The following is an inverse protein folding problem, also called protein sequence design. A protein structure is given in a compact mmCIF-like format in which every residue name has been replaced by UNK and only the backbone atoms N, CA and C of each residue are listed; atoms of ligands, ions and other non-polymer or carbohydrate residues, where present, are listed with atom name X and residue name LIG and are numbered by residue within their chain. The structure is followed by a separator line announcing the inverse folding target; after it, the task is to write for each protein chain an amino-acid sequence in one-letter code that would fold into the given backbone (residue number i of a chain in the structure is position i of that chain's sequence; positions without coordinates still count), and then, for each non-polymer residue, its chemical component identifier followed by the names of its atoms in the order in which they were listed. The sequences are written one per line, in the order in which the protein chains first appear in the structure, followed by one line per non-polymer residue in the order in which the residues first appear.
data_IF_097942063767
#
_entry.id   IF_097942063767
#
_cell.length_a   1.000
_cell.length_b   1.000
_cell.length_c   1.000
_cell.angle_alpha   90.00
_cell.angle_beta   90.00
_cell.angle_gamma   90.00
#
_symmetry.space_group_name_H-M   'P 1'
#
loop_
_entity.id
_entity.type
_entity.pdbx_description
1 polymer ?
#
# COMPACT_ATOMS: atom_id res chain seq x y z
N UNK A 1 18.84 1.43 2.69
CA UNK A 1 18.30 2.58 3.27
C UNK A 1 17.55 2.37 4.16
N UNK A 2 16.25 2.21 3.39
CA UNK A 2 14.67 1.69 4.10
C UNK A 2 14.78 0.43 4.87
N UNK A 3 15.33 -0.63 4.50
CA UNK A 3 15.23 -2.00 4.89
C UNK A 3 15.91 -1.82 6.21
N UNK A 4 17.01 -1.20 6.76
CA UNK A 4 17.24 -0.85 8.09
C UNK A 4 15.73 -0.56 8.97
N UNK A 5 15.42 0.16 8.77
CA UNK A 5 14.18 0.85 9.43
C UNK A 5 13.18 -0.17 9.49
N UNK A 6 12.95 -0.94 8.47
CA UNK A 6 12.13 -2.22 8.20
C UNK A 6 12.41 -3.22 9.35
N UNK A 7 13.79 -3.54 9.32
CA UNK A 7 14.30 -4.54 10.08
C UNK A 7 14.28 -4.10 11.89
N UNK A 8 14.89 -3.26 11.66
CA UNK A 8 14.91 -2.76 13.21
C UNK A 8 13.59 -2.58 13.96
N UNK A 9 12.39 -1.67 13.72
CA UNK A 9 11.21 -1.98 13.69
C UNK A 9 10.42 -3.38 13.69
N UNK A 10 10.60 -3.87 13.07
CA UNK A 10 10.07 -5.84 13.09
C UNK A 10 10.88 -6.52 14.34
N UNK A 11 12.23 -6.10 14.77
CA UNK A 11 12.41 -6.77 15.57
C UNK A 11 11.67 -6.38 16.94
N UNK A 12 10.85 -5.80 17.25
CA UNK A 12 10.16 -5.06 18.36
C UNK A 12 8.54 -4.65 17.88
N UNK A 13 7.87 -5.66 16.88
CA UNK A 13 6.97 -5.45 16.26
C UNK A 13 5.47 -5.77 17.44
N UNK A 14 6.07 -6.88 18.03
CA UNK A 14 4.96 -7.25 19.51
C UNK A 14 4.48 -6.00 20.51
N UNK A 15 6.01 -5.89 20.78
CA UNK A 15 5.73 -4.94 21.63
C UNK A 15 5.53 -2.81 21.07
N UNK A 16 5.60 -3.14 19.82
CA UNK A 16 4.95 -1.77 19.65
C UNK A 16 3.64 -1.82 19.26
N UNK A 17 3.13 -3.01 18.67
CA UNK A 17 1.56 -3.32 18.61
C UNK A 17 0.63 -3.31 20.05
N UNK A 18 1.38 -4.21 21.31
CA UNK A 18 0.66 -3.39 21.97
C UNK A 18 0.13 -1.97 22.24
N UNK A 19 1.34 -1.10 22.31
CA UNK A 19 1.01 0.45 22.47
C UNK A 19 -0.24 1.20 20.89
N UNK A 20 -0.25 0.51 20.02
CA UNK A 20 -1.09 1.06 18.89
C UNK A 20 -1.07 0.13 18.14
N UNK A 21 -1.99 -0.17 17.31
CA UNK A 21 -2.12 -0.86 15.65
C UNK A 21 -1.71 0.06 14.47
N UNK A 22 -1.68 1.70 15.00
CA UNK A 22 -1.47 2.46 14.22
C UNK A 22 -0.26 3.32 13.99
N UNK A 23 0.28 2.80 12.61
CA UNK A 23 1.74 3.11 12.40
C UNK A 23 1.75 4.41 11.41
N UNK A 24 2.20 6.14 12.28
CA UNK A 24 2.33 7.29 11.38
C UNK A 24 3.45 7.34 10.42
N UNK A 25 3.76 6.95 9.22
CA UNK A 25 4.53 7.31 8.37
C UNK A 25 5.03 8.84 7.61
N UNK A 26 6.36 9.42 7.00
CA UNK A 26 6.48 10.55 6.10
C UNK A 26 6.45 9.82 5.13
N UNK A 27 5.82 10.45 3.77
CA UNK A 27 5.97 10.03 2.64
C UNK A 27 7.15 9.55 1.72
N UNK A 28 8.99 9.78 2.78
CA UNK A 28 9.95 9.21 2.09
C UNK A 28 9.36 7.37 2.24
N UNK A 29 8.15 7.43 3.20
CA UNK A 29 8.28 5.98 3.63
C UNK A 29 7.46 4.80 2.95
N UNK A 30 6.57 5.85 1.99
CA UNK A 30 4.94 5.42 1.11
C UNK A 30 5.96 4.54 0.07
N UNK A 31 6.53 3.22 0.64
CA UNK A 31 6.99 2.27 -0.49
C UNK A 31 6.43 1.35 0.02
N UNK A 32 6.10 0.23 -0.92
CA UNK A 32 5.62 -1.18 -0.67
C UNK A 32 6.43 -1.87 -0.16
N UNK A 33 8.09 -2.07 -0.13
CA UNK A 33 8.88 -2.51 0.31
C UNK A 33 9.00 -1.99 1.86
N UNK A 34 8.42 -0.70 2.86
CA UNK A 34 7.92 -0.53 3.65
C UNK A 34 6.80 -0.68 4.18
N UNK A 35 5.82 -1.19 3.61
CA UNK A 35 4.73 -0.90 4.08
C UNK A 35 4.18 -2.28 4.09
N UNK A 36 4.31 -2.94 2.88
CA UNK A 36 3.91 -4.57 3.17
C UNK A 36 4.47 -4.97 4.30
N UNK A 37 5.23 -5.47 4.93
CA UNK A 37 5.69 -5.90 6.21
C UNK A 37 5.01 -5.47 7.28
N UNK A 38 4.68 -4.19 7.66
CA UNK A 38 4.15 -3.58 8.48
C UNK A 38 2.65 -4.21 8.42
N UNK A 39 1.94 -4.14 7.42
CA UNK A 39 0.55 -4.48 7.21
C UNK A 39 0.00 -5.99 7.47
N UNK A 40 1.40 -7.08 7.25
CA UNK A 40 1.52 -8.11 7.27
C UNK A 40 1.22 -8.68 8.61
N UNK A 41 2.44 -7.95 9.49
CA UNK A 41 2.26 -7.59 10.78
C UNK A 41 1.07 -7.46 11.68
N UNK A 42 0.52 -6.62 10.89
CA UNK A 42 -0.78 -6.40 11.82
C UNK A 42 -1.11 -4.89 12.33
N UNK A 43 -0.42 -3.95 11.75
CA UNK A 43 -0.30 -2.56 11.60
C UNK A 43 -1.14 -2.11 10.55
N UNK A 44 -1.94 -1.09 10.71
CA UNK A 44 -2.52 0.28 9.87
C UNK A 44 -1.37 0.94 9.56
N UNK A 45 -0.85 1.13 8.69
CA UNK A 45 0.37 2.49 8.17
C UNK A 45 -0.43 3.55 7.66
N UNK A 46 -0.54 4.64 8.31
CA UNK A 46 -1.45 5.84 7.62
C UNK A 46 -0.07 7.05 7.18
N UNK A 47 0.09 7.25 6.10
CA UNK A 47 1.79 8.14 5.32
C UNK A 47 0.61 8.97 4.29
N UNK A 48 1.73 9.99 4.17
CA UNK A 48 1.16 10.84 2.69
C UNK A 48 2.02 10.26 1.73
N UNK A 49 1.24 10.13 0.51
CA UNK A 49 1.67 9.87 -0.48
C UNK A 49 3.26 10.44 -1.07
N UNK A 50 4.08 10.11 -2.01
CA UNK A 50 4.94 10.59 -2.47
C UNK A 50 3.88 11.65 -3.88
N UNK A 51 4.86 12.82 -3.96
CA UNK A 51 3.86 13.40 -5.32
C UNK A 51 4.21 12.72 -6.34
N UNK A 52 4.87 12.40 -6.21
CA UNK A 52 5.43 11.84 -8.05
C UNK A 52 4.80 9.86 -8.17
N UNK A 53 3.47 9.64 -6.81
CA UNK A 53 2.33 8.60 -6.60
C UNK A 53 1.96 8.20 -8.18
N UNK A 54 1.66 7.71 -8.60
CA UNK A 54 0.98 7.09 -9.80
C UNK A 54 -0.24 5.96 -9.36
N UNK A 55 -1.25 6.56 -8.97
CA UNK A 55 -2.75 6.07 -8.51
C UNK A 55 -3.01 4.70 -9.63
N UNK A 56 -2.86 3.68 -10.18
CA UNK A 56 -2.96 2.63 -10.70
C UNK A 56 -4.55 1.58 -10.48
N UNK A 57 -5.72 2.10 -10.46
CA UNK A 57 -6.71 1.50 -10.26
C UNK A 57 -6.81 0.17 -10.92
N UNK A 58 -6.79 -1.23 -10.45
CA UNK A 58 -7.40 -2.28 -11.26
C UNK A 58 -8.56 -2.64 -11.98
N UNK A 59 -8.67 -2.53 -13.30
CA UNK A 59 -9.86 -2.47 -14.11
C UNK A 59 -10.62 -3.78 -13.44
N UNK A 60 -11.98 -3.41 -13.31
CA UNK A 60 -12.93 -4.72 -12.51
C UNK A 60 -13.92 -4.73 -13.93
N UNK A 61 -13.92 -4.15 -15.18
CA UNK A 61 -15.37 -4.32 -15.99
C UNK A 61 -15.04 -5.44 -16.68
N UNK A 62 -15.96 -4.91 -17.83
CA UNK A 62 -15.76 -5.98 -19.24
C UNK A 62 -15.10 -5.72 -20.57
N UNK A 63 -13.73 -6.78 -20.48
CA UNK A 63 -13.04 -7.34 -21.22
C UNK A 63 -13.73 -6.71 -22.86
N UNK A 64 -12.67 -5.78 -23.62
CA UNK A 64 -12.58 -6.04 -25.13
C UNK A 64 -12.36 -7.63 -25.57
N UNK A 65 -13.71 -7.77 -26.46
CA UNK A 65 -13.75 -9.44 -27.10
C UNK A 65 -13.20 -9.10 -27.96
N UNK A 66 -12.01 -8.06 -28.46
CA UNK A 66 -11.67 -8.06 -29.77
C UNK A 66 -10.19 -8.53 -29.68
N UNK A 67 -8.80 -8.21 -30.74
CA UNK A 67 -7.86 -8.67 -30.66
C UNK A 67 -7.18 -7.48 -29.69
N UNK A 68 -6.20 -7.40 -28.76
CA UNK A 68 -5.66 -6.75 -27.81
C UNK A 68 -5.17 -7.11 -26.62
N UNK A 69 -4.78 -6.43 -26.14
CA UNK A 69 -3.86 -6.44 -24.89
C UNK A 69 -5.36 -6.29 -23.76
N UNK A 70 -5.64 -7.13 -22.52
CA UNK A 70 -6.31 -6.48 -21.58
C UNK A 70 -6.31 -5.32 -20.83
N UNK A 71 -7.40 -4.27 -20.93
CA UNK A 71 -7.48 -3.58 -20.18
C UNK A 71 -6.91 -3.90 -18.51
N UNK A 72 -5.80 -3.56 -17.82
CA UNK A 72 -5.00 -3.65 -16.61
C UNK A 72 -5.60 -2.88 -15.42
N UNK A 73 -5.58 -1.40 -15.50
CA UNK A 73 -5.84 -0.47 -15.15
C UNK A 73 -7.13 0.48 -15.74
N UNK A 74 -7.64 1.23 -14.93
CA UNK A 74 -9.29 1.92 -15.20
C UNK A 74 -8.42 4.00 -15.01
N UNK A 75 -8.81 4.12 -16.01
CA UNK A 75 -8.82 5.89 -16.11
C UNK A 75 -9.69 7.02 -14.93
N UNK A 76 -10.50 6.37 -14.04
CA UNK A 76 -11.31 6.61 -13.01
C UNK A 76 -10.73 5.94 -12.01
N UNK A 77 -10.84 6.81 -10.64
CA UNK A 77 -10.95 6.27 -9.50
C UNK A 77 -12.38 6.43 -8.97
N UNK A 78 -13.16 5.30 -9.65
CA UNK A 78 -14.20 4.20 -8.60
C UNK A 78 -13.88 3.80 -7.38
N UNK A 79 -13.91 4.85 -6.42
CA UNK A 79 -13.55 3.85 -5.30
C UNK A 79 -14.94 2.84 -4.89
N UNK A 80 -14.71 1.53 -5.33
CA UNK A 80 -15.92 0.81 -5.08
C UNK A 80 -15.07 0.24 -3.55
N UNK A 81 -15.36 0.90 -2.33
CA UNK A 81 -15.59 -0.17 -1.24
C UNK A 81 -16.55 -1.18 -1.52
N UNK A 82 -15.80 -2.31 -1.59
CA UNK A 82 -16.71 -3.18 -1.57
C UNK A 82 -16.84 -3.56 0.17
N UNK A 83 -17.96 -3.66 0.96
CA UNK A 83 -18.51 -4.08 2.16
C UNK A 83 -18.60 -5.01 2.62
#
# INVERSE_FOLDING_TARGET
MIGFYVRKLLERIEELLKLSKYMVADAYFSKISFVHPFVEAGFQVISRLRDDADLQYIFVGEQKSGKGRHRKYDVMAKLIFNN
#
